data_IF_426836247292
#
_entry.id   IF_426836247292
#
_cell.length_a   1.000
_cell.length_b   1.000
_cell.length_c   1.000
_cell.angle_alpha   90.00
_cell.angle_beta   90.00
_cell.angle_gamma   90.00
#
_symmetry.space_group_name_H-M   'P 1'
#
loop_
_entity.id
_entity.type
_entity.pdbx_description
1 polymer ?
#
# COMPACT_ATOMS: atom_id res chain seq x y z
N UNK A 1 1.34 7.98 6.63
CA UNK A 1 0.17 8.30 6.79
C UNK A 1 -0.34 9.33 5.49
N UNK A 2 -1.51 9.07 4.63
CA UNK A 2 -1.43 10.35 4.00
C UNK A 2 -2.92 11.32 3.92
N UNK A 3 -3.46 12.17 4.34
CA UNK A 3 -4.69 12.95 3.96
C UNK A 3 -4.41 13.79 2.63
N UNK A 4 -6.14 13.95 2.08
CA UNK A 4 -6.53 14.95 1.17
C UNK A 4 -5.70 16.46 1.74
N UNK A 5 -5.08 17.10 0.81
CA UNK A 5 -4.62 18.82 0.85
C UNK A 5 -5.78 19.28 1.02
N UNK A 6 -7.44 19.34 0.22
CA UNK A 6 -8.46 20.06 0.67
C UNK A 6 -9.19 19.15 1.86
N UNK A 7 -8.53 18.26 2.66
CA UNK A 7 -9.68 18.03 4.17
C UNK A 7 -9.19 19.43 4.75
N UNK A 8 -10.53 19.70 5.42
CA UNK A 8 -10.25 20.90 6.55
C UNK A 8 -9.70 19.61 7.72
N UNK A 9 -10.33 18.73 8.11
CA UNK A 9 -10.23 18.42 8.99
C UNK A 9 -9.02 17.78 9.70
N UNK A 10 -7.90 17.65 8.36
CA UNK A 10 -6.70 17.61 8.78
C UNK A 10 -5.31 18.73 9.06
N UNK A 11 -5.35 19.96 8.24
CA UNK A 11 -5.04 21.19 8.12
C UNK A 11 -3.70 21.13 8.68
N UNK A 12 -3.67 21.12 9.98
CA UNK A 12 -2.46 21.01 11.04
C UNK A 12 -1.67 20.21 11.30
N UNK A 13 -1.90 18.92 9.98
CA UNK A 13 -0.86 17.88 10.52
C UNK A 13 0.26 18.10 9.32
N UNK A 14 0.57 18.94 8.93
CA UNK A 14 1.78 19.26 8.12
C UNK A 14 3.09 18.99 8.92
N UNK A 15 3.75 17.91 8.54
CA UNK A 15 5.29 17.95 9.04
C UNK A 15 5.25 17.18 10.39
N UNK A 16 4.05 17.13 10.99
CA UNK A 16 3.88 15.75 12.48
C UNK A 16 4.51 14.32 12.01
N UNK A 17 4.56 13.86 12.55
CA UNK A 17 5.31 12.59 13.22
C UNK A 17 4.11 11.77 13.65
N UNK A 18 4.28 10.61 13.19
CA UNK A 18 3.22 9.82 14.04
C UNK A 18 3.82 8.30 14.13
N UNK A 19 3.88 7.81 15.37
CA UNK A 19 4.26 6.65 15.91
C UNK A 19 3.10 5.50 15.58
N UNK A 20 4.17 4.27 15.08
CA UNK A 20 3.47 2.72 14.42
C UNK A 20 2.77 2.78 15.54
N UNK A 21 2.07 2.29 16.02
CA UNK A 21 1.44 1.75 17.25
C UNK A 21 1.98 0.22 18.41
N UNK A 22 2.00 -0.44 17.22
CA UNK A 22 2.93 -1.79 16.98
C UNK A 22 4.16 -1.98 17.74
N UNK A 23 5.24 -1.22 16.35
CA UNK A 23 6.76 -1.17 16.21
C UNK A 23 7.41 0.22 16.88
N UNK A 24 6.38 0.93 16.92
CA UNK A 24 7.07 2.29 17.78
C UNK A 24 8.12 3.00 17.09
N UNK A 25 7.81 2.51 15.30
CA UNK A 25 8.51 3.48 14.25
C UNK A 25 7.53 4.89 13.96
N UNK A 26 8.70 5.74 14.04
CA UNK A 26 8.10 7.39 13.94
C UNK A 26 8.10 7.33 11.98
N UNK A 27 6.77 7.73 11.36
CA UNK A 27 6.50 7.87 9.84
C UNK A 27 6.20 8.99 9.88
N UNK A 28 6.09 9.81 8.95
CA UNK A 28 6.02 10.95 8.08
C UNK A 28 4.50 11.25 7.77
N UNK A 29 3.87 12.12 8.26
CA UNK A 29 2.35 12.80 7.48
C UNK A 29 2.90 13.50 6.51
N UNK A 30 1.77 13.14 5.22
CA UNK A 30 1.98 13.85 4.05
C UNK A 30 0.62 14.00 3.40
N UNK A 31 0.28 15.07 2.68
CA UNK A 31 -1.04 15.46 1.65
C UNK A 31 -0.69 14.47 0.42
N UNK A 32 -1.61 14.08 -0.06
CA UNK A 32 -1.85 14.00 -1.57
C UNK A 32 -2.99 13.85 -1.83
N UNK A 33 -3.65 14.34 -3.05
CA UNK A 33 -4.38 14.12 -3.67
C UNK A 33 -5.52 12.89 -3.95
N UNK A 34 -4.90 11.85 -4.23
CA UNK A 34 -5.24 10.62 -4.34
C UNK A 34 -6.15 10.29 -3.12
N UNK A 35 -5.93 11.09 -2.14
CA UNK A 35 -6.64 10.13 -0.97
C UNK A 35 -7.90 10.70 -0.91
N UNK A 36 -9.10 10.04 -0.90
CA UNK A 36 -10.85 10.21 -0.48
C UNK A 36 -10.66 10.97 0.59
N UNK A 37 -11.27 12.30 1.01
CA UNK A 37 -11.78 12.73 2.29
C UNK A 37 -12.95 11.64 2.77
N UNK A 38 -13.81 11.40 1.63
CA UNK A 38 -15.04 10.81 2.13
C UNK A 38 -14.96 9.28 2.61
N UNK A 39 -13.93 8.75 2.20
CA UNK A 39 -13.65 7.17 2.32
C UNK A 39 -13.21 7.18 3.93
N UNK A 40 -13.77 6.43 4.84
CA UNK A 40 -12.95 6.27 6.18
C UNK A 40 -12.75 7.39 7.06
N UNK A 41 -11.93 7.30 7.20
CA UNK A 41 -11.37 8.29 8.22
C UNK A 41 -10.94 9.76 7.55
N UNK A 42 -10.99 9.57 6.08
CA UNK A 42 -10.38 10.45 5.16
C UNK A 42 -8.74 10.36 5.54
N UNK A 43 -8.06 9.38 6.30
CA UNK A 43 -6.44 9.40 6.34
C UNK A 43 -6.43 8.19 5.96
N UNK A 44 -5.16 7.53 4.72
CA UNK A 44 -4.81 6.38 4.52
C UNK A 44 -3.54 6.14 4.94
N UNK A 45 -3.58 4.39 5.50
CA UNK A 45 -1.92 4.27 5.60
C UNK A 45 -1.09 4.13 4.25
N UNK A 46 0.45 4.18 3.95
CA UNK A 46 0.81 4.43 3.19
C UNK A 46 1.72 3.43 3.21
N UNK A 47 1.81 2.59 2.76
CA UNK A 47 2.75 1.26 2.29
C UNK A 47 3.68 1.40 1.01
N UNK A 48 4.68 1.87 0.76
CA UNK A 48 4.86 1.47 -0.85
C UNK A 48 5.40 0.59 -1.39
N UNK A 49 5.93 -0.40 -0.05
CA UNK A 49 6.63 -1.90 -0.77
C UNK A 49 5.43 -2.80 -1.48
N UNK A 50 4.08 -2.47 -0.81
CA UNK A 50 3.11 -3.53 -0.80
C UNK A 50 1.66 -3.27 -1.22
N UNK A 51 1.72 -1.55 -1.88
CA UNK A 51 0.11 -1.51 -3.21
C UNK A 51 0.92 -0.71 -4.23
N UNK A 52 0.67 -0.62 -5.07
CA UNK A 52 1.44 0.27 -6.08
C UNK A 52 0.69 1.56 -6.55
N UNK A 53 -0.52 1.64 -5.19
CA UNK A 53 -0.79 3.49 -5.40
C UNK A 53 0.00 3.85 -4.34
N UNK A 54 -0.09 3.02 -2.88
CA UNK A 54 0.88 3.48 -2.38
C UNK A 54 2.36 3.67 -2.46
N UNK A 55 2.97 2.97 -3.32
CA UNK A 55 4.26 3.26 -3.96
C UNK A 55 4.24 4.24 -5.06
N UNK A 56 3.37 4.90 -5.75
CA UNK A 56 3.88 6.35 -5.93
C UNK A 56 3.00 7.32 -5.62
N UNK A 57 2.31 7.08 -4.32
CA UNK A 57 2.29 8.28 -3.40
C UNK A 57 4.12 8.52 -2.47
N UNK A 58 4.32 7.32 -2.40
CA UNK A 58 5.25 6.89 -1.77
C UNK A 58 6.61 7.92 -3.01
N UNK A 59 6.53 7.76 -4.06
CA UNK A 59 7.24 8.20 -5.11
C UNK A 59 6.90 9.75 -4.88
N UNK A 60 6.07 10.18 -4.57
CA UNK A 60 5.38 12.03 -5.06
C UNK A 60 6.03 12.71 -4.09
N UNK A 61 6.39 11.47 -2.56
CA UNK A 61 6.46 12.63 -1.38
C UNK A 61 7.63 11.56 -1.16
N UNK A 62 9.03 10.95 -1.67
CA UNK A 62 9.91 10.36 -1.28
C UNK A 62 9.88 9.57 0.01
N UNK A 63 8.82 9.05 0.11
CA UNK A 63 8.96 8.05 0.78
C UNK A 63 9.78 6.61 1.55
N UNK A 64 10.20 6.25 2.31
CA UNK A 64 10.89 5.17 2.36
C UNK A 64 10.31 3.61 1.99
N UNK A 65 10.33 3.04 1.19
CA UNK A 65 9.91 2.10 0.80
C UNK A 65 10.45 0.50 1.43
N UNK A 66 9.87 0.32 2.39
CA UNK A 66 10.12 -0.87 3.14
C UNK A 66 9.34 -2.24 3.16
N UNK A 67 10.46 -3.22 2.63
CA UNK A 67 9.37 -4.59 2.19
C UNK A 67 9.28 -5.29 3.38
N UNK A 68 8.55 -5.50 4.10
CA UNK A 68 8.28 -6.64 5.12
C UNK A 68 8.30 -8.04 4.80
N UNK A 69 7.90 -8.51 3.96
CA UNK A 69 7.75 -9.92 3.26
C UNK A 69 9.13 -10.27 2.92
N UNK A 70 9.23 -11.64 3.00
CA UNK A 70 9.91 -12.71 2.13
C UNK A 70 9.14 -13.07 1.16
N UNK A 71 10.22 -14.13 -0.15
CA UNK A 71 9.27 -14.29 -1.24
C UNK A 71 8.11 -15.50 -0.97
N UNK A 72 8.68 -15.83 0.34
CA UNK A 72 7.50 -17.26 0.67
C UNK A 72 6.63 -16.72 0.85
N UNK A 73 6.02 -15.18 1.57
CA UNK A 73 5.20 -14.60 1.97
C UNK A 73 4.99 -14.70 3.53
N UNK A 74 6.56 -14.97 4.11
CA UNK A 74 6.45 -14.74 5.54
C UNK A 74 6.79 -13.64 5.78
N UNK A 75 6.95 -12.69 7.42
CA UNK A 75 7.62 -11.45 7.78
C UNK A 75 8.79 -11.84 8.07
N UNK A 76 9.34 -10.45 7.24
CA UNK A 76 11.53 -10.50 7.48
C UNK A 76 11.60 -9.79 8.89
N UNK A 77 12.68 -9.63 8.90
CA UNK A 77 13.53 -8.64 9.88
C UNK A 77 12.32 -7.37 10.58
N UNK A 78 11.94 -6.69 8.91
CA UNK A 78 11.68 -5.56 9.05
C UNK A 78 9.97 -5.49 10.31
N UNK A 79 9.13 -6.62 10.25
CA UNK A 79 8.34 -6.61 11.02
C UNK A 79 8.91 -7.50 12.60
N UNK A 80 10.01 -7.16 12.92
CA UNK A 80 10.18 -6.88 14.14
C UNK A 80 9.85 -8.57 15.40
N UNK A 81 9.19 -8.10 15.99
CA UNK A 81 8.35 -8.98 17.01
C UNK A 81 7.59 -10.19 15.72
N UNK A 82 6.94 -10.41 14.68
CA UNK A 82 6.47 -10.88 13.88
C UNK A 82 7.28 -11.30 13.19
N UNK A 83 8.38 -11.56 13.11
CA UNK A 83 9.33 -12.29 11.88
C UNK A 83 9.18 -13.65 12.05
N UNK A 84 9.33 -13.99 10.72
CA UNK A 84 9.28 -15.46 10.88
C UNK A 84 7.27 -16.20 10.54
N UNK A 85 6.67 -15.31 10.91
CA UNK A 85 5.24 -15.78 11.04
C UNK A 85 4.53 -15.62 9.36
N UNK A 86 3.65 -16.49 8.78
CA UNK A 86 3.33 -16.34 7.44
C UNK A 86 2.18 -15.33 7.84
N UNK A 87 1.78 -14.71 6.58
CA UNK A 87 1.49 -13.41 6.70
C UNK A 87 0.13 -12.90 7.07
N UNK A 88 -0.77 -14.45 6.77
CA UNK A 88 -2.13 -14.42 7.33
C UNK A 88 -2.07 -14.20 8.81
N UNK A 89 -1.31 -15.06 9.10
CA UNK A 89 -1.11 -15.63 10.58
C UNK A 89 -0.88 -13.66 11.44
N UNK A 90 0.44 -13.48 10.73
CA UNK A 90 1.14 -11.98 11.61
C UNK A 90 -0.56 -11.15 11.42
N UNK A 91 -1.18 -10.92 10.26
CA UNK A 91 -2.55 -10.21 10.52
C UNK A 91 -3.04 -10.85 11.17
N UNK A 92 -4.27 -11.97 11.95
CA UNK A 92 -4.52 -11.72 13.21
C UNK A 92 -3.74 -11.60 14.34
N UNK A 93 -2.43 -11.80 14.45
CA UNK A 93 -1.97 -11.55 15.49
C UNK A 93 -1.70 -9.68 15.57
N UNK A 94 -1.67 -9.41 15.12
CA UNK A 94 -1.58 -7.85 14.58
C UNK A 94 -3.01 -7.23 14.82
N UNK A 95 -4.05 -8.11 14.82
CA UNK A 95 -5.41 -7.49 15.20
C UNK A 95 -5.51 -7.95 16.70
N UNK A 96 -4.97 -9.25 17.18
CA UNK A 96 -5.33 -9.13 18.56
C UNK A 96 -4.32 -8.40 19.45
N UNK A 97 -3.08 -8.19 18.97
CA UNK A 97 -2.25 -7.14 19.41
C UNK A 97 -2.95 -5.55 20.12
N UNK A 98 -3.27 -5.04 18.36
CA UNK A 98 -3.84 -3.88 18.44
C UNK A 98 -4.88 -3.58 19.09
N UNK A 99 -5.76 -4.85 19.38
CA UNK A 99 -6.96 -4.68 20.56
C UNK A 99 -6.22 -5.10 21.82
N UNK A 100 -5.65 -5.66 22.79
CA UNK A 100 -4.95 -5.39 23.42
C UNK A 100 -4.43 -4.00 24.01
N UNK A 101 -4.01 -3.12 22.77
CA UNK A 101 -3.13 -1.73 23.02
C UNK A 101 -4.28 -0.82 23.31
N UNK A 102 -5.57 -0.95 22.88
CA UNK A 102 -6.87 -0.20 22.69
C UNK A 102 -6.56 0.78 21.69
N UNK A 103 -5.82 -0.04 20.49
CA UNK A 103 -5.38 1.02 19.42
C UNK A 103 -6.66 0.66 18.33
N UNK A 104 -7.83 -0.42 18.39
CA UNK A 104 -8.39 -0.83 17.23
C UNK A 104 -9.64 -0.03 17.67
N UNK A 105 -10.23 0.71 16.73
CA UNK A 105 -11.40 1.14 17.24
C UNK A 105 -12.22 0.38 16.66
N UNK A 106 -12.62 -0.20 15.76
CA UNK A 106 -13.79 -0.89 14.79
C UNK A 106 -12.94 -2.29 14.12
N UNK A 107 -13.82 -2.87 13.49
CA UNK A 107 -13.78 -3.85 12.85
C UNK A 107 -15.28 -4.52 12.12
N UNK A 108 -15.47 -3.92 10.78
CA UNK A 108 -16.49 -4.08 9.76
C UNK A 108 -16.33 -4.77 8.87
N UNK A 109 -17.52 -5.87 8.25
CA UNK A 109 -17.17 -5.89 6.90
C UNK A 109 -17.31 -5.86 5.61
N UNK A 110 -16.39 -5.52 5.11
CA UNK A 110 -16.18 -4.67 4.16
C UNK A 110 -15.44 -5.70 2.43
N UNK A 111 -16.72 -5.56 1.31
CA UNK A 111 -16.23 -6.64 0.33
C UNK A 111 -15.73 -5.50 -0.46
N UNK A 112 -14.22 -6.20 -0.80
CA UNK A 112 -13.30 -6.11 -1.55
C UNK A 112 -12.40 -6.73 -2.98
N UNK A 113 -11.86 -6.24 -4.00
CA UNK A 113 -11.43 -6.78 -5.18
C UNK A 113 -10.22 -7.59 -4.64
N UNK A 114 -9.63 -8.94 -4.35
CA UNK A 114 -8.59 -9.38 -3.83
C UNK A 114 -8.42 -10.17 -5.35
N UNK A 115 -6.69 -9.68 -5.95
CA UNK A 115 -6.27 -10.07 -6.82
C UNK A 115 -5.66 -11.38 -6.64
N UNK A 116 -5.97 -12.70 -7.56
CA UNK A 116 -6.02 -14.05 -8.02
C UNK A 116 -5.18 -14.55 -9.32
N UNK A 117 -4.20 -15.35 -9.04
CA UNK A 117 -3.42 -15.91 -9.94
C UNK A 117 -4.00 -17.12 -11.21
N UNK A 118 -4.33 -16.13 -12.16
CA UNK A 118 -5.00 -16.73 -13.13
C UNK A 118 -5.15 -18.09 -13.33
N UNK A 119 -3.80 -19.08 -12.84
CA UNK A 119 -3.48 -20.11 -12.95
C UNK A 119 -3.74 -21.35 -12.06
N UNK A 120 -3.51 -20.42 -10.64
CA UNK A 120 -3.72 -21.56 -9.49
C UNK A 120 -4.72 -20.98 -8.45
N UNK A 121 -5.16 -18.97 -8.86
CA UNK A 121 -5.85 -19.00 -7.95
C UNK A 121 -5.40 -18.63 -6.50
N UNK A 122 -4.76 -18.62 -6.29
CA UNK A 122 -3.74 -18.06 -4.86
C UNK A 122 -3.77 -16.65 -5.20
N UNK A 123 -4.26 -16.07 -3.81
CA UNK A 123 -4.18 -14.85 -3.40
C UNK A 123 -2.69 -14.00 -3.88
N UNK A 124 -2.67 -13.19 -4.79
CA UNK A 124 -1.62 -12.26 -5.26
C UNK A 124 -1.05 -11.22 -4.54
N UNK A 125 0.13 -11.35 -4.03
CA UNK A 125 0.88 -10.66 -2.73
C UNK A 125 1.61 -9.54 -3.77
N UNK A 126 1.29 -7.82 -3.72
CA UNK A 126 2.21 -7.53 -4.41
C UNK A 126 3.83 -6.78 -3.51
N UNK A 127 4.71 -7.32 -4.66
CA UNK A 127 6.07 -7.69 -3.95
C UNK A 127 6.92 -6.84 -5.14
N UNK A 128 7.71 -6.14 -4.22
CA UNK A 128 8.59 -5.12 -4.97
C UNK A 128 10.34 -6.24 -5.01
N UNK A 129 10.39 -5.88 -6.47
CA UNK A 129 11.58 -6.98 -6.85
C UNK A 129 12.00 -5.97 -8.09
N UNK A 130 13.30 -6.32 -8.61
CA UNK A 130 13.99 -6.23 -9.16
C UNK A 130 13.42 -6.56 -10.87
N UNK A 131 12.87 -6.15 -11.77
CA UNK A 131 11.81 -6.88 -12.55
C UNK A 131 12.41 -6.48 -13.59
N UNK A 132 12.09 -6.71 -15.44
CA UNK A 132 12.67 -6.53 -16.74
C UNK A 132 11.54 -5.41 -17.46
N UNK A 133 11.73 -4.15 -17.27
CA UNK A 133 10.38 -3.63 -18.53
C UNK A 133 10.61 -2.96 -19.29
N UNK A 134 9.74 -3.23 -20.08
CA UNK A 134 9.85 -2.75 -21.76
C UNK A 134 8.96 -1.58 -21.84
N UNK A 135 9.68 -0.36 -22.31
CA UNK A 135 8.95 1.39 -22.25
C UNK A 135 7.99 0.87 -23.37
N UNK A 136 6.98 0.80 -22.93
CA UNK A 136 5.80 0.66 -24.08
C UNK A 136 4.88 1.72 -24.23
N UNK A 137 4.76 2.97 -24.11
CA UNK A 137 4.68 4.41 -24.44
C UNK A 137 4.86 4.27 -26.35
N UNK A 138 5.96 4.13 -26.56
CA UNK A 138 6.47 4.28 -28.05
C UNK A 138 5.46 2.82 -29.17
N UNK A 139 5.65 2.16 -28.77
CA UNK A 139 5.15 0.50 -29.28
C UNK A 139 3.60 1.07 -29.31
N UNK A 140 2.88 0.99 -28.40
CA UNK A 140 1.67 1.62 -28.14
C UNK A 140 1.13 2.63 -29.17
N UNK A 141 1.62 3.61 -29.15
CA UNK A 141 1.29 4.64 -29.99
C UNK A 141 1.09 4.20 -31.62
N UNK A 142 2.23 3.28 -31.97
CA UNK A 142 2.02 2.85 -33.56
C UNK A 142 1.48 1.89 -33.75
N UNK A 143 0.96 0.55 -32.51
CA UNK A 143 0.20 0.15 -32.55
C UNK A 143 -1.36 0.84 -33.03
N UNK A 144 -1.38 1.97 -31.89
CA UNK A 144 -2.53 2.86 -32.36
C UNK A 144 -2.98 3.53 -33.36
N UNK A 145 -2.09 3.95 -34.01
CA UNK A 145 -1.92 4.38 -35.18
C UNK A 145 -2.44 3.81 -36.37
N UNK A 146 -1.97 2.59 -36.31
CA UNK A 146 -2.42 1.13 -37.48
C UNK A 146 -3.50 0.98 -37.56
N UNK A 147 -3.94 0.96 -36.11
CA UNK A 147 -5.78 0.42 -36.35
C UNK A 147 -6.68 1.67 -36.76
N UNK A 148 -6.39 2.58 -36.31
CA UNK A 148 -6.52 3.65 -36.77
C UNK A 148 -6.74 4.69 -38.38
N UNK A 149 -5.64 3.74 -38.62
CA UNK A 149 -5.38 4.42 -40.32
C UNK A 149 -5.83 2.92 -41.02
N UNK A 150 -6.46 1.73 -40.43
CA UNK A 150 -6.99 0.55 -40.95
C UNK A 150 -6.26 -0.07 -42.02
N UNK A 151 -4.83 -0.08 -41.54
CA UNK A 151 -3.72 -0.41 -42.22
C UNK A 151 -3.46 -1.57 -41.55
N UNK A 152 -4.39 -3.04 -43.15
CA UNK A 152 -4.06 -3.82 -42.95
C UNK A 152 -2.36 -4.88 -42.74
#
# INVERSE_FOLDING_TARGET
>A
MAANPKDERYKNLKGTRLRLPLLGRELPFVYDEYVDPEFGTGILKVTPAHDPNDFLIGKRHNLAVINVLNKDGTINKNGDSYQGLDRFECRRKILEDLKRRGCLEKIEDYPYRVGQCYRCRTEVEPYLSPQWFVKMEKLAREAVKAVKEKKD
#
